data_IF_352796629493
#
_entry.id   IF_352796629493
#
_cell.length_a   1.000
_cell.length_b   1.000
_cell.length_c   1.000
_cell.angle_alpha   90.00
_cell.angle_beta   90.00
_cell.angle_gamma   90.00
#
_symmetry.space_group_name_H-M   'P 1'
#
loop_
_entity.id
_entity.type
_entity.pdbx_description
1 polymer ?
#
# COMPACT_ATOMS: atom_id res chain seq x y z
N UNK A 1 46.51 -4.86 8.28
CA UNK A 1 45.51 -5.21 7.53
C UNK A 1 43.90 -4.75 7.93
N UNK A 2 43.88 -2.97 7.29
CA UNK A 2 42.41 -2.61 7.92
C UNK A 2 41.46 -2.89 6.97
N UNK A 3 40.65 -3.88 7.30
CA UNK A 3 39.38 -4.21 6.33
C UNK A 3 38.42 -2.98 6.48
N UNK A 4 38.60 -2.29 5.22
CA UNK A 4 37.98 -1.09 4.47
C UNK A 4 36.13 -2.52 4.49
N UNK A 5 35.60 -2.08 5.75
CA UNK A 5 34.05 -2.08 5.36
C UNK A 5 33.41 -0.78 4.73
N UNK A 6 33.13 -1.31 3.01
CA UNK A 6 32.49 -0.74 2.41
C UNK A 6 31.11 -0.80 3.08
N UNK A 7 30.54 1.26 3.57
CA UNK A 7 29.57 1.27 3.73
C UNK A 7 28.06 1.34 2.65
N UNK A 8 27.78 -0.52 3.17
CA UNK A 8 26.34 -0.24 1.98
C UNK A 8 25.71 1.01 2.58
N UNK A 9 25.51 1.47 1.39
CA UNK A 9 23.91 2.52 1.71
C UNK A 9 22.81 2.00 2.39
N UNK A 10 22.40 2.03 3.25
CA UNK A 10 21.62 1.21 3.92
C UNK A 10 19.67 1.22 3.76
N UNK A 11 19.92 2.50 2.94
CA UNK A 11 18.81 3.14 2.29
C UNK A 11 18.77 3.04 1.11
N UNK A 12 17.41 2.82 0.35
CA UNK A 12 16.85 3.33 -1.11
C UNK A 12 16.61 4.45 -0.99
N UNK A 13 17.14 4.89 -2.30
CA UNK A 13 17.09 6.33 -2.77
C UNK A 13 15.74 7.50 -2.14
N UNK A 14 14.55 6.60 -2.35
CA UNK A 14 13.34 7.65 -1.46
C UNK A 14 13.33 7.25 -0.16
N UNK A 15 14.02 6.36 0.33
CA UNK A 15 14.49 6.68 1.73
C UNK A 15 15.07 7.80 2.34
N UNK A 16 16.16 7.90 1.18
CA UNK A 16 17.25 9.10 1.88
C UNK A 16 16.18 10.75 1.82
N UNK A 17 15.69 10.51 0.32
CA UNK A 17 14.92 11.73 0.30
C UNK A 17 13.94 11.98 1.44
N UNK A 18 13.17 10.96 1.83
CA UNK A 18 12.01 10.87 3.03
C UNK A 18 13.03 12.08 4.43
N UNK A 19 14.38 11.27 4.49
CA UNK A 19 15.02 11.37 5.98
C UNK A 19 15.74 12.80 5.37
N UNK A 20 16.03 13.71 4.36
CA UNK A 20 16.04 14.69 3.92
C UNK A 20 15.24 15.72 4.20
N UNK A 21 13.70 15.51 4.05
CA UNK A 21 13.02 16.07 3.72
C UNK A 21 12.18 16.31 5.78
N UNK A 22 12.51 15.84 6.46
CA UNK A 22 12.25 15.36 7.60
C UNK A 22 13.67 15.93 8.70
N UNK A 23 14.52 16.49 7.99
CA UNK A 23 15.38 17.01 8.87
C UNK A 23 15.32 18.86 8.47
N UNK A 24 14.21 19.10 7.41
CA UNK A 24 13.68 20.29 7.41
C UNK A 24 12.95 21.21 8.77
N UNK A 25 12.49 20.69 10.03
CA UNK A 25 11.97 20.84 11.35
C UNK A 25 10.44 20.82 10.49
N UNK A 26 9.93 19.89 9.87
CA UNK A 26 8.76 19.63 9.44
C UNK A 26 7.81 19.54 10.58
N UNK A 27 6.32 19.30 10.46
CA UNK A 27 5.99 19.53 11.50
C UNK A 27 5.51 18.17 11.94
N UNK A 28 4.79 17.63 13.25
CA UNK A 28 4.78 16.46 13.26
C UNK A 28 3.11 15.99 12.21
N UNK A 29 2.21 17.49 12.25
CA UNK A 29 1.36 17.38 11.24
C UNK A 29 1.46 17.14 9.94
N UNK A 30 2.27 18.17 9.61
CA UNK A 30 3.09 17.80 7.75
C UNK A 30 3.61 16.65 7.82
N UNK A 31 3.79 15.63 8.74
CA UNK A 31 4.25 14.09 8.60
C UNK A 31 3.61 13.58 8.47
N UNK A 32 2.14 14.04 9.24
CA UNK A 32 1.28 12.85 9.22
C UNK A 32 0.36 13.23 7.43
N UNK A 33 0.33 14.60 7.35
CA UNK A 33 -0.31 14.50 6.09
C UNK A 33 0.44 13.98 4.88
N UNK A 34 2.10 13.92 4.90
CA UNK A 34 2.88 13.22 4.18
C UNK A 34 2.72 11.70 3.77
N UNK A 35 2.43 10.80 4.75
CA UNK A 35 1.89 9.43 5.87
C UNK A 35 1.00 9.53 4.61
N UNK A 36 -0.23 10.71 4.75
CA UNK A 36 -1.66 10.02 4.18
C UNK A 36 -1.41 10.50 2.60
N UNK A 37 -0.89 10.94 1.93
CA UNK A 37 -0.75 11.36 0.24
C UNK A 37 -0.24 9.82 0.13
N UNK A 38 0.86 9.49 0.79
CA UNK A 38 1.62 8.13 0.31
C UNK A 38 0.66 7.03 0.17
N UNK A 39 -0.25 7.07 1.45
CA UNK A 39 -1.32 5.99 1.64
C UNK A 39 -1.61 6.19 0.63
N UNK A 40 -2.29 7.32 -0.12
CA UNK A 40 -3.51 7.70 -1.35
C UNK A 40 -3.32 7.44 -2.20
N UNK A 41 -1.94 7.60 -2.69
CA UNK A 41 -1.23 7.01 -3.82
C UNK A 41 -1.17 5.35 -3.99
N UNK A 42 -0.89 4.57 -2.88
CA UNK A 42 -0.15 3.19 -2.83
C UNK A 42 -2.20 2.47 -3.11
N UNK A 43 -2.96 3.05 -2.57
CA UNK A 43 -4.26 2.61 -2.30
C UNK A 43 -4.76 2.84 -3.52
N UNK A 44 -4.87 4.00 -4.48
CA UNK A 44 -5.53 4.13 -6.14
C UNK A 44 -4.68 3.35 -7.16
N UNK A 45 -3.45 3.06 -6.43
CA UNK A 45 -2.76 1.78 -7.37
C UNK A 45 -3.19 0.40 -7.35
N UNK A 46 -3.05 0.15 -6.16
CA UNK A 46 -3.72 -1.06 -5.58
C UNK A 46 -5.38 -1.52 -6.13
N UNK A 47 -6.21 -0.60 -5.87
CA UNK A 47 -7.35 -0.45 -6.14
C UNK A 47 -7.47 -0.66 -7.97
N UNK A 48 -6.39 0.04 -8.55
CA UNK A 48 -6.49 0.37 -10.05
C UNK A 48 -5.79 -1.51 -10.36
N UNK A 49 -4.80 -2.17 -10.01
CA UNK A 49 -4.40 -3.48 -9.83
C UNK A 49 -5.57 -4.75 -9.41
N UNK A 50 -6.50 -4.33 -8.59
CA UNK A 50 -7.30 -4.86 -8.30
C UNK A 50 -8.48 -5.07 -9.71
N UNK A 51 -9.05 -3.59 -9.96
CA UNK A 51 -9.81 -3.60 -10.84
C UNK A 51 -9.63 -4.67 -12.38
N UNK A 52 -8.17 -4.20 -12.77
CA UNK A 52 -7.68 -5.21 -13.77
C UNK A 52 -7.61 -6.73 -13.53
N UNK A 53 -7.36 -7.13 -12.23
CA UNK A 53 -6.97 -8.59 -11.86
C UNK A 53 -8.92 -9.04 -12.25
N UNK A 54 -9.86 -8.33 -11.77
CA UNK A 54 -11.08 -8.18 -11.95
C UNK A 54 -11.64 -8.55 -13.58
N UNK A 55 -10.79 -7.67 -14.68
CA UNK A 55 -11.38 -7.69 -15.30
C UNK A 55 -10.88 -9.10 -16.11
N UNK A 56 -9.59 -8.92 -16.02
CA UNK A 56 -8.60 -10.43 -16.68
C UNK A 56 -9.49 -11.73 -16.37
N UNK A 57 -9.74 -11.52 -15.10
CA UNK A 57 -10.55 -12.97 -14.85
C UNK A 57 -12.10 -13.11 -15.45
N UNK A 58 -12.47 -12.21 -15.91
CA UNK A 58 -14.07 -11.57 -16.27
C UNK A 58 -14.96 -12.19 -15.42
N UNK A 59 -14.72 -11.21 -14.04
CA UNK A 59 -15.25 -11.47 -13.02
C UNK A 59 -16.48 -10.25 -13.16
N UNK A 60 -17.80 -10.82 -13.07
CA UNK A 60 -18.50 -10.03 -12.82
C UNK A 60 -19.85 -9.98 -11.31
N UNK A 61 -21.03 -9.30 -11.73
CA UNK A 61 -21.67 -9.01 -10.40
C UNK A 61 -22.70 -10.66 -10.36
N UNK A 62 -22.75 -11.68 -11.70
CA UNK A 62 -23.37 -12.63 -11.60
C UNK A 62 -22.53 -13.73 -10.58
N UNK A 63 -21.06 -13.70 -11.29
CA UNK A 63 -19.75 -14.73 -10.73
C UNK A 63 -19.65 -14.38 -9.37
N UNK A 64 -19.96 -12.55 -8.53
CA UNK A 64 -19.83 -13.19 -7.27
C UNK A 64 -21.30 -13.48 -6.55
N UNK A 65 -22.20 -13.24 -7.36
CA UNK A 65 -23.55 -13.76 -6.60
C UNK A 65 -23.35 -15.12 -6.22
N UNK A 66 -22.67 -15.93 -7.71
CA UNK A 66 -22.88 -17.27 -7.66
C UNK A 66 -21.82 -17.81 -6.60
N UNK A 67 -20.73 -17.54 -6.38
CA UNK A 67 -20.06 -17.55 -5.64
C UNK A 67 -20.37 -18.25 -3.80
N UNK A 68 -21.47 -17.88 -3.42
CA UNK A 68 -22.30 -18.44 -2.42
C UNK A 68 -21.31 -18.49 -0.75
N UNK A 69 -20.06 -17.26 -1.10
CA UNK A 69 -18.74 -17.22 -0.31
C UNK A 69 -19.88 -16.47 1.06
N UNK A 70 -21.23 -16.48 1.44
CA UNK A 70 -21.92 -16.41 2.29
C UNK A 70 -21.66 -16.74 3.73
N UNK A 71 -21.60 -16.45 4.88
CA UNK A 71 -21.85 -17.20 5.78
C UNK A 71 -23.71 -17.47 6.07
N UNK A 72 -23.75 -19.09 6.31
CA UNK A 72 -25.63 -19.47 6.26
C UNK A 72 -26.40 -18.43 6.83
N UNK A 73 -27.34 -18.77 6.38
CA UNK A 73 -28.50 -17.81 6.98
C UNK A 73 -29.26 -18.20 8.17
N UNK A 74 -29.03 -17.78 9.35
CA UNK A 74 -29.37 -18.22 10.46
C UNK A 74 -31.35 -17.91 10.29
N UNK A 75 -31.95 -19.50 10.46
CA UNK A 75 -33.10 -19.30 10.53
C UNK A 75 -33.16 -19.00 11.96
N UNK A 76 -33.88 -18.66 12.61
CA UNK A 76 -34.35 -18.39 14.04
C UNK A 76 -35.60 -19.32 13.65
N UNK A 77 -35.83 -20.80 14.67
CA UNK A 77 -36.92 -21.80 14.35
C UNK A 77 -37.95 -20.85 15.68
#
# INVERSE_FOLDING_TARGET
MSANSAIRQPFSNVQLELLKLYSNNVSDEDLLVIKDLLAKYFFEKAKDAADKAWDEKGMNEDTLLKAHSRTPYRKNQ
#
